data_IF_022756283977
#
_entry.id   IF_022756283977
#
_cell.length_a   1.000
_cell.length_b   1.000
_cell.length_c   1.000
_cell.angle_alpha   90.00
_cell.angle_beta   90.00
_cell.angle_gamma   90.00
#
_symmetry.space_group_name_H-M   'P 1'
#
loop_
_entity.id
_entity.type
_entity.pdbx_description
1 polymer ?
#
# COMPACT_ATOMS: atom_id res chain seq x y z
N UNK A 1 -6.25 -18.62 -12.09
CA UNK A 1 -6.22 -19.96 -12.76
C UNK A 1 -7.32 -20.41 -12.35
N UNK A 2 -8.21 -21.74 -13.02
CA UNK A 2 -9.48 -22.02 -13.03
C UNK A 2 -9.28 -23.82 -12.86
N UNK A 3 -10.08 -23.94 -11.94
CA UNK A 3 -9.96 -25.69 -11.18
C UNK A 3 -11.68 -26.14 -11.55
N UNK A 4 -11.05 -27.48 -12.76
CA UNK A 4 -12.62 -28.03 -12.76
C UNK A 4 -12.76 -29.86 -13.61
N UNK A 5 -13.06 -30.72 -12.69
CA UNK A 5 -12.84 -31.97 -13.77
C UNK A 5 -14.35 -32.23 -14.18
N UNK A 6 -14.06 -31.91 -15.34
CA UNK A 6 -15.47 -32.07 -16.34
C UNK A 6 -15.73 -32.51 -18.07
N UNK A 7 -17.22 -32.71 -18.09
CA UNK A 7 -17.65 -33.53 -19.34
C UNK A 7 -17.37 -32.49 -20.36
N UNK A 8 -17.67 -32.58 -21.89
CA UNK A 8 -17.54 -31.53 -23.15
C UNK A 8 -18.29 -30.52 -22.79
N UNK A 9 -19.50 -30.51 -21.98
CA UNK A 9 -20.61 -29.23 -21.60
C UNK A 9 -19.82 -28.48 -20.78
N UNK A 10 -19.48 -28.87 -19.87
CA UNK A 10 -19.21 -28.76 -18.63
C UNK A 10 -17.32 -27.72 -18.43
N UNK A 11 -16.94 -28.53 -19.85
CA UNK A 11 -15.33 -28.05 -20.01
C UNK A 11 -15.92 -26.65 -20.86
N UNK A 12 -16.83 -26.74 -22.01
CA UNK A 12 -17.21 -25.31 -22.75
C UNK A 12 -17.33 -24.29 -21.86
N UNK A 13 -18.28 -24.68 -20.89
CA UNK A 13 -18.50 -23.58 -19.67
C UNK A 13 -17.56 -23.10 -19.12
N UNK A 14 -16.99 -23.60 -18.80
CA UNK A 14 -15.25 -23.38 -17.88
C UNK A 14 -14.50 -22.54 -18.76
N UNK A 15 -14.46 -22.90 -20.03
CA UNK A 15 -13.42 -22.11 -20.89
C UNK A 15 -14.57 -20.50 -21.21
N UNK A 16 -15.49 -20.30 -21.19
CA UNK A 16 -16.46 -19.43 -21.58
C UNK A 16 -16.40 -18.61 -19.94
N UNK A 17 -16.11 -19.41 -18.93
CA UNK A 17 -16.34 -18.65 -17.40
C UNK A 17 -14.44 -17.96 -17.71
N UNK A 18 -14.05 -18.71 -17.99
CA UNK A 18 -12.17 -18.27 -17.96
C UNK A 18 -11.91 -16.99 -19.14
N UNK A 19 -12.76 -17.30 -19.90
CA UNK A 19 -12.30 -15.93 -20.86
C UNK A 19 -12.87 -14.33 -20.39
N UNK A 20 -14.39 -14.54 -19.49
CA UNK A 20 -15.09 -14.03 -19.08
C UNK A 20 -14.04 -12.96 -17.91
N UNK A 21 -13.55 -14.16 -17.06
CA UNK A 21 -12.43 -13.77 -15.98
C UNK A 21 -11.61 -12.87 -16.69
N UNK A 22 -11.15 -13.42 -17.48
CA UNK A 22 -9.80 -12.59 -18.40
C UNK A 22 -10.22 -11.29 -18.41
N UNK A 23 -11.41 -10.82 -19.30
CA UNK A 23 -11.89 -9.89 -19.92
C UNK A 23 -11.99 -8.81 -18.54
N UNK A 24 -12.40 -9.04 -17.80
CA UNK A 24 -12.93 -8.45 -16.33
C UNK A 24 -11.66 -8.13 -15.61
N UNK A 25 -11.04 -9.11 -15.62
CA UNK A 25 -9.59 -8.49 -15.24
C UNK A 25 -8.47 -8.02 -15.58
N UNK A 26 -8.61 -7.92 -16.95
CA UNK A 26 -7.47 -6.86 -17.83
C UNK A 26 -8.13 -5.48 -17.99
N UNK A 27 -9.45 -5.32 -17.12
CA UNK A 27 -10.25 -3.70 -17.66
C UNK A 27 -9.38 -3.19 -16.27
N UNK A 28 -8.40 -4.24 -14.96
CA UNK A 28 -8.21 -3.66 -13.54
C UNK A 28 -6.74 -2.85 -14.10
N UNK A 29 -6.21 -2.22 -14.04
CA UNK A 29 -5.38 -1.39 -14.45
C UNK A 29 -3.51 -1.76 -13.72
N UNK A 30 -3.87 -3.23 -13.06
CA UNK A 30 -2.48 -4.33 -12.73
C UNK A 30 -2.42 -4.72 -13.78
N UNK A 31 -1.04 -5.59 -13.95
CA UNK A 31 -0.96 -6.38 -14.85
C UNK A 31 -0.72 -7.68 -14.43
N UNK A 32 -1.96 -8.41 -15.83
CA UNK A 32 -2.03 -10.06 -15.19
C UNK A 32 -1.85 -11.15 -16.15
N UNK A 33 -1.36 -11.76 -15.09
CA UNK A 33 -0.74 -13.14 -15.94
C UNK A 33 -1.44 -14.24 -16.25
N UNK A 34 -2.01 -14.69 -17.19
CA UNK A 34 -3.23 -15.84 -17.19
C UNK A 34 -2.68 -17.20 -17.45
N UNK A 35 -2.49 -17.90 -16.66
CA UNK A 35 -2.28 -19.18 -16.74
C UNK A 35 -3.26 -20.17 -17.24
N UNK A 36 -3.17 -21.10 -18.36
CA UNK A 36 -3.91 -22.13 -18.77
C UNK A 36 -5.06 -22.78 -18.01
N UNK A 37 -6.14 -22.52 -18.21
CA UNK A 37 -7.42 -23.82 -17.42
C UNK A 37 -6.61 -25.29 -16.90
N UNK A 38 -6.67 -25.36 -15.31
CA UNK A 38 -5.96 -26.04 -14.63
C UNK A 38 -7.32 -26.77 -14.36
N UNK A 39 -7.13 -28.37 -14.80
CA UNK A 39 -8.17 -29.30 -14.58
C UNK A 39 -7.73 -30.74 -13.73
N UNK A 40 -6.27 -30.27 -13.56
CA UNK A 40 -5.85 -31.40 -12.48
C UNK A 40 -4.83 -31.09 -11.69
N UNK A 41 -4.53 -31.91 -10.27
CA UNK A 41 -3.82 -31.54 -9.17
C UNK A 41 -2.21 -31.07 -9.71
N UNK A 42 -1.85 -32.19 -10.92
CA UNK A 42 -0.29 -32.11 -11.13
C UNK A 42 0.20 -31.32 -12.32
N UNK A 43 -0.76 -30.73 -13.35
CA UNK A 43 -1.18 -29.18 -14.18
C UNK A 43 -1.25 -28.00 -12.89
N UNK A 44 -1.85 -28.13 -11.90
CA UNK A 44 -1.72 -27.87 -10.52
C UNK A 44 -0.58 -26.61 -9.97
N UNK A 45 0.24 -27.87 -9.96
CA UNK A 45 1.38 -27.61 -9.36
C UNK A 45 2.52 -27.27 -10.51
N UNK A 46 2.47 -27.48 -11.51
CA UNK A 46 3.50 -27.50 -12.53
C UNK A 46 2.78 -25.41 -12.74
N UNK A 47 1.41 -25.20 -12.98
CA UNK A 47 1.25 -23.53 -13.19
C UNK A 47 2.06 -22.76 -11.69
N UNK A 48 1.65 -23.53 -10.56
CA UNK A 48 2.39 -23.15 -9.58
C UNK A 48 3.74 -22.44 -9.25
N UNK A 49 5.16 -23.63 -9.95
CA UNK A 49 5.93 -23.14 -10.15
C UNK A 49 6.28 -22.90 -11.28
N UNK A 50 5.80 -22.73 -12.31
CA UNK A 50 6.03 -21.88 -13.77
C UNK A 50 5.97 -20.42 -13.14
N UNK A 51 4.81 -20.14 -12.77
CA UNK A 51 4.48 -18.67 -12.13
C UNK A 51 4.90 -17.49 -11.47
N UNK A 52 5.41 -18.72 -10.12
CA UNK A 52 5.92 -17.97 -9.15
C UNK A 52 7.25 -17.05 -8.80
N UNK A 53 7.79 -17.46 -9.71
CA UNK A 53 9.36 -16.74 -9.84
C UNK A 53 9.04 -15.04 -10.54
N UNK A 54 7.90 -14.66 -11.19
CA UNK A 54 7.69 -14.05 -12.21
C UNK A 54 6.73 -12.71 -11.80
N UNK A 55 6.01 -13.63 -11.07
CA UNK A 55 4.41 -12.58 -10.43
C UNK A 55 4.55 -12.18 -8.58
N UNK A 56 3.77 -11.28 -8.43
CA UNK A 56 3.84 -10.71 -6.93
C UNK A 56 3.29 -11.36 -6.36
N UNK A 57 2.01 -11.87 -6.62
CA UNK A 57 0.81 -12.38 -5.95
C UNK A 57 -0.13 -13.62 -7.05
N UNK A 58 -1.21 -14.40 -6.49
CA UNK A 58 -1.99 -15.32 -7.04
C UNK A 58 -3.66 -14.80 -6.80
N UNK A 59 -4.04 -15.09 -7.71
CA UNK A 59 -5.57 -15.15 -7.78
C UNK A 59 -6.21 -16.50 -8.51
N UNK A 60 -6.77 -17.32 -7.36
CA UNK A 60 -7.14 -18.71 -8.06
C UNK A 60 -8.54 -18.86 -8.01
N UNK A 61 -9.27 -18.92 -9.12
CA UNK A 61 -10.80 -18.41 -9.18
C UNK A 61 -11.35 -19.85 -9.54
N UNK A 62 -12.28 -20.53 -8.32
CA UNK A 62 -12.52 -21.74 -8.59
C UNK A 62 -14.12 -21.88 -8.59
N UNK A 63 -14.26 -22.75 -9.78
CA UNK A 63 -15.89 -23.09 -10.33
C UNK A 63 -16.53 -24.13 -10.01
N UNK A 64 -15.50 -25.62 -9.59
CA UNK A 64 -16.38 -26.54 -9.14
C UNK A 64 -15.90 -27.10 -7.97
N UNK A 65 -16.57 -28.12 -7.32
CA UNK A 65 -16.07 -28.90 -6.37
C UNK A 65 -15.03 -30.49 -7.15
N UNK A 66 -14.55 -30.88 -6.25
CA UNK A 66 -13.31 -31.73 -6.61
C UNK A 66 -12.01 -30.78 -6.89
N UNK A 67 -11.85 -29.88 -6.67
CA UNK A 67 -10.56 -29.08 -7.07
C UNK A 67 -9.80 -28.47 -5.77
N UNK A 68 -10.13 -29.38 -4.55
CA UNK A 68 -9.73 -29.80 -3.21
C UNK A 68 -8.28 -29.77 -3.02
N UNK A 69 -7.38 -30.83 -3.82
CA UNK A 69 -6.46 -30.96 -4.19
C UNK A 69 -5.41 -29.97 -5.19
N UNK A 70 -5.97 -29.37 -6.19
CA UNK A 70 -5.27 -28.15 -7.26
C UNK A 70 -5.65 -27.30 -6.33
N UNK A 71 -6.68 -26.83 -5.51
CA UNK A 71 -5.91 -25.56 -4.51
C UNK A 71 -5.02 -25.54 -3.49
N UNK A 72 -5.05 -26.67 -2.70
CA UNK A 72 -3.77 -26.79 -1.91
C UNK A 72 -2.53 -27.36 -2.75
N UNK A 73 -2.23 -27.91 -3.62
CA UNK A 73 -0.78 -27.80 -4.34
C UNK A 73 -0.90 -26.87 -4.96
N UNK A 74 -1.32 -25.49 -5.51
CA UNK A 74 -1.03 -23.98 -5.69
C UNK A 74 -0.63 -23.30 -4.58
N UNK A 75 -1.15 -23.28 -3.85
CA UNK A 75 -1.23 -22.86 -2.22
C UNK A 75 0.05 -22.70 -1.66
N UNK A 76 0.27 -24.47 -1.55
CA UNK A 76 1.96 -24.75 -0.80
C UNK A 76 3.08 -24.37 -1.76
N UNK A 77 2.69 -24.60 -3.02
CA UNK A 77 4.22 -24.60 -4.22
C UNK A 77 4.03 -23.03 -4.71
N UNK A 78 3.08 -21.93 -4.71
CA UNK A 78 3.45 -20.95 -4.66
C UNK A 78 4.09 -20.19 -3.87
N UNK A 79 4.01 -19.94 -2.73
CA UNK A 79 5.01 -19.21 -1.84
C UNK A 79 5.10 -17.78 -1.85
N UNK A 80 3.97 -17.38 -2.68
CA UNK A 80 3.56 -15.53 -2.26
C UNK A 80 2.24 -15.37 -1.94
N UNK A 81 1.92 -14.50 -1.89
CA UNK A 81 0.44 -13.31 -1.48
C UNK A 81 -0.69 -14.37 -2.18
N UNK A 82 -1.73 -15.42 -1.68
CA UNK A 82 -2.88 -16.02 -2.83
C UNK A 82 -3.67 -15.60 -1.98
N UNK A 83 -4.94 -15.26 -3.20
CA UNK A 83 -6.28 -15.29 -3.07
C UNK A 83 -7.13 -16.49 -3.57
N UNK A 84 -8.02 -16.91 -2.75
CA UNK A 84 -9.01 -17.84 -3.79
C UNK A 84 -10.35 -17.41 -3.51
N UNK A 85 -10.53 -17.34 -4.95
CA UNK A 85 -12.40 -16.62 -5.17
C UNK A 85 -12.97 -18.24 -5.61
N UNK A 86 -13.90 -18.37 -4.62
CA UNK A 86 -15.07 -19.18 -4.91
C UNK A 86 -16.31 -18.72 -5.79
N UNK A 87 -16.74 -19.34 -6.80
CA UNK A 87 -17.95 -18.73 -7.41
C UNK A 87 -19.00 -19.73 -6.74
N UNK A 88 -20.34 -19.22 -7.09
CA UNK A 88 -21.58 -19.84 -6.21
C UNK A 88 -22.42 -21.47 -6.95
N UNK A 89 -21.44 -21.68 -8.18
CA UNK A 89 -21.91 -22.83 -8.71
C UNK A 89 -20.83 -23.99 -8.74
N UNK A 90 -21.45 -25.15 -8.79
CA UNK A 90 -21.04 -26.36 -8.55
C UNK A 90 -19.71 -26.71 -7.86
N UNK A 91 -20.79 -26.56 -6.46
CA UNK A 91 -19.96 -26.61 -5.37
C UNK A 91 -18.19 -26.16 -4.98
N UNK A 92 -18.04 -25.61 -5.31
CA UNK A 92 -16.57 -24.49 -5.72
C UNK A 92 -16.31 -24.22 -4.19
N UNK A 93 -17.62 -23.12 -3.23
CA UNK A 93 -17.15 -23.22 -1.90
C UNK A 93 -16.66 -24.25 -1.27
N UNK A 94 -17.49 -25.45 -1.07
CA UNK A 94 -17.08 -26.49 -0.81
C UNK A 94 -15.74 -26.87 -0.84
N UNK A 95 -15.15 -27.08 -1.56
CA UNK A 95 -13.70 -27.34 -1.97
C UNK A 95 -12.84 -25.96 -1.65
N UNK A 96 -13.12 -24.92 -1.56
CA UNK A 96 -12.11 -23.74 -1.50
C UNK A 96 -12.14 -23.65 0.02
N UNK A 97 -13.34 -24.36 0.81
CA UNK A 97 -13.05 -24.63 2.51
C UNK A 97 -12.14 -25.30 3.10
N UNK A 98 -12.29 -26.93 2.49
CA UNK A 98 -11.57 -27.98 2.47
C UNK A 98 -9.91 -27.38 2.45
N UNK A 99 -9.60 -27.19 1.19
CA UNK A 99 -8.44 -26.66 1.17
C UNK A 99 -7.62 -25.39 1.40
N UNK A 100 -8.37 -24.49 1.95
CA UNK A 100 -8.10 -23.51 2.29
C UNK A 100 -7.75 -24.01 4.13
N UNK A 101 -8.73 -24.40 5.18
CA UNK A 101 -8.22 -25.02 6.15
C UNK A 101 -6.73 -26.40 6.39
N UNK A 102 -6.82 -26.96 5.00
CA UNK A 102 -5.60 -27.61 5.83
C UNK A 102 -4.34 -26.77 4.83
N UNK A 103 -4.55 -25.68 3.77
CA UNK A 103 -3.54 -24.97 3.92
C UNK A 103 -3.00 -23.72 4.84
N UNK A 104 -3.74 -23.44 5.48
CA UNK A 104 -3.42 -23.07 7.01
C UNK A 104 -3.06 -23.76 8.20
N UNK A 105 -3.67 -25.16 8.17
CA UNK A 105 -2.94 -25.93 8.97
C UNK A 105 -1.93 -25.77 8.72
N UNK A 106 -1.30 -25.86 7.45
CA UNK A 106 0.11 -26.19 7.25
C UNK A 106 1.08 -24.96 6.67
N UNK A 107 0.42 -23.69 8.09
CA UNK A 107 1.54 -22.66 7.53
C UNK A 107 1.28 -22.04 6.35
N UNK A 108 0.42 -22.02 5.30
CA UNK A 108 0.16 -21.20 4.12
C UNK A 108 -0.81 -20.12 4.73
N UNK A 109 -0.71 -18.51 4.47
CA UNK A 109 -1.74 -17.62 4.62
C UNK A 109 -2.26 -17.69 3.22
N UNK A 110 -3.62 -17.92 3.37
CA UNK A 110 -4.06 -17.54 2.07
C UNK A 110 -5.81 -16.80 2.23
N UNK A 111 -5.85 -16.07 1.42
CA UNK A 111 -7.40 -15.24 1.43
C UNK A 111 -8.19 -15.87 0.26
N UNK A 112 -9.91 -15.57 1.43
CA UNK A 112 -10.86 -16.19 0.10
C UNK A 112 -11.97 -14.97 0.11
N UNK A 113 -11.98 -15.17 -1.06
CA UNK A 113 -13.52 -14.22 -1.53
C UNK A 113 -14.75 -15.03 -2.35
N UNK A 114 -15.57 -14.66 -2.40
CA UNK A 114 -16.69 -15.60 -3.01
C UNK A 114 -17.88 -14.36 -3.57
N UNK A 115 -17.98 -14.75 -4.56
CA UNK A 115 -19.03 -13.98 -5.81
C UNK A 115 -19.44 -14.57 -6.80
N UNK A 116 -20.00 -14.22 -7.96
CA UNK A 116 -20.48 -14.30 -9.50
C UNK A 116 -19.29 -13.58 -10.00
N UNK A 117 -19.17 -14.30 -11.50
CA UNK A 117 -18.02 -13.66 -12.39
C UNK A 117 -18.00 -12.16 -12.68
N UNK A 118 -19.53 -11.38 -12.79
CA UNK A 118 -19.38 -10.15 -12.77
C UNK A 118 -18.80 -9.60 -11.48
N UNK A 119 -18.91 -10.06 -10.46
CA UNK A 119 -18.25 -9.05 -9.00
C UNK A 119 -16.88 -9.44 -9.08
N UNK A 120 -16.53 -10.75 -9.94
CA UNK A 120 -14.70 -10.80 -9.54
C UNK A 120 -13.60 -9.26 -9.50
N UNK A 121 -13.97 -8.74 -10.03
CA UNK A 121 -13.07 -7.38 -10.05
C UNK A 121 -13.09 -6.80 -9.09
N UNK A 122 -14.67 -6.64 -8.37
CA UNK A 122 -14.46 -5.65 -7.03
C UNK A 122 -14.14 -6.48 -6.34
N UNK A 123 -14.44 -7.81 -6.23
CA UNK A 123 -14.68 -8.54 -4.74
C UNK A 123 -12.67 -8.64 -4.63
N UNK A 124 -11.33 -8.80 -5.85
CA UNK A 124 -10.19 -9.01 -5.56
C UNK A 124 -9.88 -7.66 -5.78
N UNK A 125 -10.52 -6.35 -5.97
CA UNK A 125 -9.78 -5.36 -5.90
C UNK A 125 -9.17 -5.05 -4.29
N UNK A 126 -9.72 -5.25 -3.37
CA UNK A 126 -9.12 -4.93 -1.77
C UNK A 126 -7.74 -5.87 -2.09
N UNK A 127 -7.66 -7.20 -1.87
CA UNK A 127 -6.20 -7.64 -2.46
C UNK A 127 -5.25 -7.22 -3.25
N UNK A 128 -5.94 -7.01 -4.51
CA UNK A 128 -4.63 -6.40 -5.51
C UNK A 128 -4.19 -4.94 -4.69
N UNK A 129 -4.97 -3.95 -4.13
CA UNK A 129 -4.62 -2.95 -3.34
C UNK A 129 -3.22 -3.43 -2.20
N UNK A 130 -3.57 -4.36 -1.25
CA UNK A 130 -2.75 -4.94 -0.21
C UNK A 130 -1.61 -5.74 -0.93
N UNK A 131 -1.34 -5.95 -2.25
CA UNK A 131 -0.45 -6.75 -2.98
C UNK A 131 0.18 -5.69 -3.11
N UNK A 132 -0.53 -5.15 -4.13
CA UNK A 132 1.12 -3.45 -4.42
C UNK A 132 1.40 -2.63 -3.27
N UNK A 133 0.77 -2.85 -2.17
CA UNK A 133 1.27 -1.98 -1.12
C UNK A 133 2.29 -3.49 -0.58
N UNK A 134 1.96 -4.54 0.37
CA UNK A 134 3.02 -5.44 -0.19
C UNK A 134 4.78 -5.56 -0.94
N UNK A 135 4.41 -5.33 -1.91
CA UNK A 135 5.76 -5.74 -2.93
C UNK A 135 6.06 -4.12 -3.12
N UNK A 136 5.67 -2.92 -2.66
CA UNK A 136 6.06 -1.65 -3.08
C UNK A 136 7.05 -1.09 -1.70
N UNK A 137 6.59 -1.79 -0.63
CA UNK A 137 6.98 -1.24 0.67
C UNK A 137 8.26 -1.57 1.21
N UNK A 138 8.92 -3.07 0.68
CA UNK A 138 10.21 -3.12 0.95
C UNK A 138 11.63 -2.03 0.13
N UNK A 139 12.23 -2.02 0.73
CA UNK A 139 13.36 -0.80 -0.25
C UNK A 139 13.10 0.60 -0.06
N UNK A 140 11.30 1.04 0.43
CA UNK A 140 11.16 2.20 0.51
C UNK A 140 11.75 2.68 1.94
N UNK A 141 12.05 4.09 1.83
CA UNK A 141 12.91 5.13 2.35
C UNK A 141 11.65 6.05 3.63
N UNK A 142 12.08 5.56 4.56
CA UNK A 142 11.39 6.25 5.50
C UNK A 142 12.30 7.48 6.61
N UNK A 143 11.71 8.57 6.03
CA UNK A 143 12.59 9.82 6.95
C UNK A 143 12.04 10.19 8.67
N UNK A 144 13.24 10.38 9.39
CA UNK A 144 12.75 10.79 10.63
C UNK A 144 13.78 12.40 10.48
N UNK A 145 13.07 13.16 10.04
CA UNK A 145 13.46 14.75 10.34
C UNK A 145 13.66 15.19 11.65
N UNK A 146 14.57 15.69 12.32
CA UNK A 146 14.66 16.06 13.53
C UNK A 146 14.85 14.71 15.05
N UNK A 147 14.18 15.15 16.04
CA UNK A 147 13.95 13.83 16.81
C UNK A 147 12.58 13.55 16.77
N UNK A 148 12.28 12.10 17.69
CA UNK A 148 10.74 12.00 18.17
C UNK A 148 10.44 12.32 19.27
N UNK A 149 9.58 13.10 19.26
CA UNK A 149 8.74 13.62 20.61
C UNK A 149 9.31 12.84 22.10
N UNK A 150 9.53 13.87 23.28
CA UNK A 150 9.88 12.59 24.24
C UNK A 150 8.60 12.00 24.85
N UNK A 151 7.43 12.47 24.76
CA UNK A 151 6.47 11.64 25.28
C UNK A 151 5.97 10.64 24.73
N UNK A 152 6.48 10.56 23.39
CA UNK A 152 6.07 9.08 22.65
C UNK A 152 6.84 7.86 23.05
N UNK A 153 6.07 6.74 23.27
CA UNK A 153 6.64 5.27 24.12
C UNK A 153 6.83 4.76 22.58
N UNK A 154 6.51 4.49 21.46
CA UNK A 154 6.75 3.76 20.78
C UNK A 154 7.76 4.54 19.88
N UNK A 155 8.78 3.68 19.90
CA UNK A 155 10.49 4.12 19.01
C UNK A 155 10.53 2.85 18.75
N UNK A 156 11.07 2.86 16.93
CA UNK A 156 11.46 2.15 15.80
C UNK A 156 12.85 2.18 15.52
N UNK A 157 13.42 1.37 16.03
CA UNK A 157 14.99 1.42 15.52
C UNK A 157 15.16 0.87 13.82
N UNK A 158 15.92 1.31 13.44
CA UNK A 158 16.44 1.54 11.42
C UNK A 158 16.42 -0.48 11.87
N UNK A 159 16.84 -1.34 12.25
CA UNK A 159 17.03 -2.30 12.08
C UNK A 159 15.59 -3.36 12.71
N UNK A 160 14.96 -2.74 13.17
CA UNK A 160 13.36 -3.04 13.24
C UNK A 160 12.47 -3.12 12.22
N UNK A 161 12.60 -1.52 11.58
CA UNK A 161 11.66 -1.42 10.47
C UNK A 161 12.42 -2.32 9.11
N UNK A 162 13.43 -2.33 9.08
CA UNK A 162 14.29 -2.83 7.33
C UNK A 162 13.81 -4.74 8.00
N UNK A 163 13.68 -4.93 9.43
CA UNK A 163 13.35 -6.39 9.25
C UNK A 163 11.98 -7.04 9.13
N UNK A 164 11.44 -5.86 9.89
CA UNK A 164 9.76 -6.43 9.51
C UNK A 164 9.27 -5.89 8.26
N UNK A 165 9.58 -4.92 7.93
CA UNK A 165 8.78 -4.23 6.85
C UNK A 165 10.00 -4.17 5.38
N UNK A 166 10.85 -3.86 5.50
CA UNK A 166 11.74 -3.59 4.23
C UNK A 166 12.39 -2.12 4.52
N UNK A 167 11.55 -1.32 5.57
CA UNK A 167 12.00 0.11 4.98
C UNK A 167 13.33 0.30 5.62
N UNK A 168 14.00 1.28 4.89
CA UNK A 168 15.06 2.15 4.90
C UNK A 168 14.84 3.22 6.25
N UNK A 169 15.05 3.59 7.19
CA UNK A 169 15.45 4.94 8.23
C UNK A 169 16.80 5.69 7.45
N UNK A 170 15.92 6.55 7.44
CA UNK A 170 16.80 7.64 7.03
C UNK A 170 16.75 8.84 8.08
N UNK A 171 18.07 8.93 9.00
CA UNK A 171 17.86 10.45 9.67
C UNK A 171 18.52 11.15 9.68
N UNK A 172 17.49 12.81 9.71
CA UNK A 172 18.01 13.83 8.77
C UNK A 172 17.69 15.05 9.99
N UNK A 173 18.93 16.12 10.18
CA UNK A 173 18.80 16.49 11.39
C UNK A 173 17.60 17.84 10.97
N UNK A 174 17.27 18.37 11.96
CA UNK A 174 16.03 19.32 11.73
C UNK A 174 16.50 20.52 11.06
N UNK A 175 17.68 21.05 11.49
CA UNK A 175 18.32 22.22 10.92
C UNK A 175 18.96 21.95 9.43
N UNK A 176 19.44 20.74 8.82
CA UNK A 176 19.75 20.72 7.93
C UNK A 176 17.99 20.77 6.80
N UNK A 177 17.16 20.51 7.39
CA UNK A 177 15.51 21.29 6.73
C UNK A 177 15.65 22.62 6.91
N UNK A 178 15.85 23.33 7.73
CA UNK A 178 15.44 24.58 8.18
C UNK A 178 17.21 25.29 7.00
N UNK A 179 17.55 25.12 7.32
CA UNK A 179 18.86 25.59 6.39
C UNK A 179 18.51 25.71 4.79
N UNK A 180 17.63 24.83 4.47
CA UNK A 180 17.16 24.45 2.99
C UNK A 180 15.98 25.65 3.04
N UNK A 181 15.08 25.18 3.76
CA UNK A 181 13.98 26.61 4.40
C UNK A 181 14.19 27.78 4.01
N UNK A 182 15.18 28.09 4.76
CA UNK A 182 15.89 29.20 4.54
C UNK A 182 16.24 30.28 3.37
N UNK A 183 17.09 29.18 2.83
CA UNK A 183 17.64 29.56 1.31
C UNK A 183 16.47 29.21 0.22
N UNK A 184 15.13 28.87 0.49
CA UNK A 184 14.40 28.46 -0.25
C UNK A 184 13.98 30.01 -1.45
N UNK A 185 13.82 29.70 -3.07
CA UNK A 185 13.58 30.81 -3.60
C UNK A 185 12.52 31.33 -3.51
N UNK A 186 12.63 33.09 -3.42
CA UNK A 186 11.84 33.78 -3.08
C UNK A 186 10.42 33.79 -3.86
N UNK A 187 11.00 33.51 -5.47
CA UNK A 187 10.10 34.12 -6.12
C UNK A 187 8.91 31.97 -6.19
N UNK A 188 9.96 31.46 -6.34
CA UNK A 188 8.66 29.81 -5.78
C UNK A 188 8.06 30.08 -4.45
N UNK A 189 8.57 30.34 -3.34
CA UNK A 189 7.95 30.86 -2.31
C UNK A 189 6.49 31.75 -2.87
N UNK A 190 6.41 32.44 -3.67
CA UNK A 190 5.66 33.68 -3.70
C UNK A 190 4.65 33.26 -4.58
N UNK A 191 4.86 32.09 -5.45
CA UNK A 191 4.10 31.72 -6.48
C UNK A 191 3.79 30.62 -5.65
N UNK A 192 3.71 29.78 -4.64
CA UNK A 192 3.09 28.48 -3.77
C UNK A 192 2.41 29.68 -2.92
N UNK A 193 2.58 30.49 -2.07
CA UNK A 193 1.71 31.46 -1.38
C UNK A 193 0.21 32.12 -2.19
N UNK A 194 0.61 32.07 -3.78
CA UNK A 194 -0.22 33.29 -4.48
C UNK A 194 -1.31 31.66 -4.54
N UNK A 195 -0.76 30.48 -4.72
CA UNK A 195 -1.73 29.10 -5.05
C UNK A 195 -2.38 28.67 -3.92
N UNK A 196 -1.97 28.96 -2.98
CA UNK A 196 -2.63 28.91 -1.46
C UNK A 196 -3.96 29.42 -1.17
N UNK A 197 -3.64 31.03 -1.58
CA UNK A 197 -4.74 31.99 -1.64
C UNK A 197 -5.88 31.42 -2.80
N UNK A 198 -5.22 31.30 -3.79
CA UNK A 198 -6.21 31.38 -5.10
C UNK A 198 -7.12 29.64 -4.79
N UNK A 199 -6.61 28.99 -4.36
CA UNK A 199 -7.15 26.91 -4.21
C UNK A 199 -8.31 27.43 -2.91
N UNK A 200 -7.50 28.08 -1.81
CA UNK A 200 -8.61 28.20 -0.65
C UNK A 200 -9.27 29.51 -0.38
N UNK A 201 -9.34 30.48 -0.96
CA UNK A 201 -9.74 31.79 -1.40
C UNK A 201 -9.50 32.59 0.12
N UNK A 202 -9.90 32.36 1.51
CA UNK A 202 -9.93 32.63 2.38
C UNK A 202 -9.18 32.19 3.20
N UNK A 203 -7.56 33.46 3.07
CA UNK A 203 -6.64 32.85 4.09
C UNK A 203 -6.82 33.67 5.46
N UNK A 204 -6.74 33.09 6.89
CA UNK A 204 -6.78 33.83 8.20
C UNK A 204 -5.30 33.52 8.69
N UNK A 205 -4.12 34.46 7.68
CA UNK A 205 -3.12 34.20 8.25
C UNK A 205 -2.16 35.25 7.66
N UNK A 206 -0.97 35.50 8.41
CA UNK A 206 -0.42 37.21 7.40
C UNK A 206 0.39 36.11 6.21
N UNK A 207 1.19 37.20 5.59
CA UNK A 207 1.69 36.70 4.40
C UNK A 207 3.36 36.22 5.01
N UNK A 208 3.88 36.87 6.20
CA UNK A 208 5.01 36.11 6.98
C UNK A 208 4.84 34.85 7.46
N UNK A 209 3.62 34.46 8.08
CA UNK A 209 3.15 33.67 8.32
C UNK A 209 3.25 32.09 7.27
N UNK A 210 2.82 32.53 6.25
CA UNK A 210 2.65 31.73 5.15
C UNK A 210 3.82 31.59 4.33
N UNK A 211 4.84 32.52 4.10
CA UNK A 211 5.96 32.90 4.09
C UNK A 211 6.57 31.41 4.55
N UNK A 212 7.20 31.97 5.73
CA UNK A 212 7.39 30.80 7.03
C UNK A 212 7.23 29.53 6.54
N UNK A 213 5.88 29.30 6.44
CA UNK A 213 5.20 27.84 6.39
C UNK A 213 5.55 27.38 4.57
N UNK A 214 5.37 27.68 3.93
CA UNK A 214 6.02 27.69 2.57
C UNK A 214 7.13 27.31 2.35
N UNK A 215 8.16 27.53 2.80
CA UNK A 215 9.41 27.46 3.04
C UNK A 215 9.75 26.33 3.61
N UNK A 216 9.58 26.04 4.97
CA UNK A 216 9.24 24.83 5.24
C UNK A 216 8.73 23.82 4.26
N UNK A 217 7.70 23.80 4.07
CA UNK A 217 7.27 22.90 2.80
C UNK A 217 8.56 22.59 1.67
N UNK A 218 9.51 23.50 1.74
CA UNK A 218 10.49 23.57 0.03
C UNK A 218 11.49 22.77 1.17
N UNK A 219 11.71 23.10 2.31
CA UNK A 219 12.78 22.19 2.73
C UNK A 219 12.55 21.07 2.73
N UNK A 220 11.49 20.58 3.17
CA UNK A 220 11.16 19.01 3.31
C UNK A 220 10.75 18.62 1.68
N UNK A 221 10.34 19.27 0.75
CA UNK A 221 10.22 18.66 -0.47
C UNK A 221 11.32 18.05 -1.15
N UNK A 222 12.96 19.30 -0.54
CA UNK A 222 14.51 19.11 -1.47
C UNK A 222 14.95 17.94 -0.26
N UNK A 223 14.69 17.45 0.75
CA UNK A 223 15.32 16.59 1.35
C UNK A 223 14.26 14.95 0.74
N UNK A 224 13.28 15.51 0.80
CA UNK A 224 12.97 14.25 0.09
C UNK A 224 13.45 13.65 -1.79
N UNK A 225 13.77 14.98 -2.35
CA UNK A 225 14.23 14.78 -3.76
C UNK A 225 15.75 14.23 -3.20
N UNK A 226 16.27 14.79 -2.53
CA UNK A 226 17.71 14.45 -1.77
C UNK A 226 18.17 13.13 -1.33
N UNK A 227 17.25 12.76 -0.85
CA UNK A 227 17.89 11.63 0.16
C UNK A 227 16.11 10.30 -0.45
N UNK A 228 15.43 10.52 -1.40
CA UNK A 228 14.73 9.54 -1.85
C UNK A 228 13.31 9.05 -1.25
N UNK A 229 13.13 10.06 -0.17
CA UNK A 229 12.22 9.94 0.68
C UNK A 229 10.37 8.97 0.13
N UNK A 230 10.51 7.79 0.64
CA UNK A 230 9.02 8.03 0.59
C UNK A 230 8.12 8.70 1.62
N UNK A 231 8.16 8.48 3.09
CA UNK A 231 6.97 9.32 3.84
C UNK A 231 8.27 9.75 4.66
N UNK A 232 8.00 10.81 5.92
CA UNK A 232 8.70 11.33 6.94
C UNK A 232 7.64 11.84 7.86
N UNK A 233 8.84 11.02 9.27
CA UNK A 233 8.02 11.99 10.39
C UNK A 233 8.80 13.19 10.62
N UNK A 234 8.45 14.26 11.17
CA UNK A 234 8.91 15.29 11.81
C UNK A 234 8.44 16.28 12.85
N UNK A 235 9.93 16.02 13.42
CA UNK A 235 9.95 16.82 14.82
C UNK A 235 8.71 17.80 15.05
N UNK A 236 8.55 17.46 16.34
CA UNK A 236 7.68 18.90 16.48
C UNK A 236 8.64 20.33 17.44
N UNK A 237 9.19 20.72 16.88
CA UNK A 237 10.80 21.59 17.04
C UNK A 237 10.13 22.79 17.60
N UNK A 238 9.52 22.73 17.06
CA UNK A 238 8.17 24.60 16.97
C UNK A 238 7.63 24.99 18.84
N UNK A 239 7.05 23.19 19.10
CA UNK A 239 6.90 22.91 20.48
C UNK A 239 7.86 23.08 21.55
N UNK A 240 8.90 22.91 21.22
CA UNK A 240 10.02 22.31 22.20
C UNK A 240 10.96 23.69 22.08
N UNK A 241 11.10 24.49 21.41
CA UNK A 241 12.14 25.75 21.17
C UNK A 241 11.20 26.92 20.67
N UNK A 242 10.81 27.40 22.03
CA UNK A 242 9.92 28.54 21.84
C UNK A 242 10.92 29.55 20.63
N UNK A 243 12.06 29.51 20.58
CA UNK A 243 12.14 30.78 19.09
C UNK A 243 11.98 29.81 17.63
N UNK A 244 11.50 28.69 17.53
CA UNK A 244 11.01 28.55 16.68
C UNK A 244 9.45 28.50 16.63
N UNK A 245 8.72 29.02 17.29
CA UNK A 245 7.15 28.81 17.61
C UNK A 245 6.21 29.04 15.78
N UNK A 246 7.21 29.97 15.28
CA UNK A 246 6.52 30.38 14.30
C UNK A 246 6.56 29.84 12.90
N UNK A 247 7.89 29.00 13.41
CA UNK A 247 7.74 27.90 12.11
C UNK A 247 7.91 26.26 12.19
N UNK A 248 5.90 26.26 12.70
CA UNK A 248 5.41 25.21 12.62
C UNK A 248 5.37 24.32 10.90
N UNK A 249 5.85 22.84 11.30
CA UNK A 249 5.59 22.54 9.91
C UNK A 249 4.41 21.94 9.74
N UNK A 250 3.26 22.11 9.95
CA UNK A 250 1.86 22.08 9.84
C UNK A 250 1.25 21.60 8.48
N UNK A 251 1.57 23.06 7.14
CA UNK A 251 1.35 23.03 6.27
C UNK A 251 1.99 21.87 5.25
N UNK A 252 3.13 22.13 5.46
CA UNK A 252 4.16 21.60 4.89
C UNK A 252 4.07 19.91 4.84
N UNK A 253 4.02 18.91 5.94
CA UNK A 253 3.40 17.62 5.64
C UNK A 253 2.20 17.87 5.31
N UNK A 254 1.17 18.39 5.28
CA UNK A 254 0.02 18.63 5.05
C UNK A 254 0.31 18.31 3.28
N UNK A 255 1.13 19.33 2.83
CA UNK A 255 1.42 19.56 1.60
C UNK A 255 1.83 18.12 0.64
N UNK A 256 3.37 17.97 1.70
CA UNK A 256 3.94 16.81 1.49
C UNK A 256 3.33 15.67 0.93
N UNK A 257 2.25 15.41 1.97
CA UNK A 257 1.20 14.15 1.92
C UNK A 257 0.82 14.39 0.78
N UNK A 258 -0.20 15.61 -0.04
CA UNK A 258 -0.53 15.82 -0.73
C UNK A 258 0.32 15.52 -2.39
N UNK A 259 1.45 15.71 -2.25
CA UNK A 259 2.63 15.53 -3.31
C UNK A 259 2.39 14.24 -3.44
N UNK A 260 2.13 13.19 -2.99
CA UNK A 260 2.13 11.50 -2.69
C UNK A 260 3.68 11.07 -1.61
N UNK A 261 3.85 12.30 -0.55
CA UNK A 261 4.98 11.73 0.20
C UNK A 261 4.13 11.36 1.60
N UNK A 262 3.74 10.66 2.11
CA UNK A 262 3.06 10.40 3.52
C UNK A 262 3.76 11.09 4.76
N UNK A 263 3.44 12.63 5.43
CA UNK A 263 4.27 12.50 6.13
C UNK A 263 3.48 13.45 7.46
N UNK A 264 3.69 13.28 8.44
CA UNK A 264 3.04 13.87 9.43
C UNK A 264 4.33 14.43 10.93
N UNK A 265 3.43 15.61 11.32
CA UNK A 265 3.87 15.87 12.82
C UNK A 265 4.10 14.81 14.11
N UNK A 266 5.28 15.40 15.39
CA UNK A 266 4.93 14.65 16.29
C UNK A 266 6.07 13.73 16.04
N UNK A 267 6.81 12.66 14.71
CA UNK A 267 7.72 12.19 15.02
C UNK A 267 6.98 10.91 15.21
N UNK A 268 5.83 10.23 14.93
CA UNK A 268 5.23 9.22 15.28
C UNK A 268 5.21 8.09 13.86
N UNK A 269 6.12 7.43 14.87
CA UNK A 269 6.53 6.16 13.05
C UNK A 269 5.59 5.58 13.00
N UNK A 270 5.01 4.55 13.78
CA UNK A 270 3.60 3.35 12.92
C UNK A 270 2.77 4.35 12.52
N UNK A 271 2.20 5.39 13.33
CA UNK A 271 0.89 6.37 12.07
C UNK A 271 1.51 6.72 11.13
N UNK A 272 2.99 7.60 10.68
CA UNK A 272 3.58 7.85 9.19
C UNK A 272 3.39 6.56 8.03
N UNK A 273 4.34 5.26 8.97
CA UNK A 273 4.27 4.40 8.04
C UNK A 273 2.89 3.37 7.97
N UNK A 274 2.01 3.56 8.67
CA UNK A 274 0.35 3.43 8.18
C UNK A 274 -0.18 4.31 7.19
N UNK A 275 0.20 5.23 7.19
CA UNK A 275 -0.19 6.19 5.87
C UNK A 275 0.42 6.05 4.70
N UNK A 276 2.20 5.46 4.78
CA UNK A 276 2.76 5.46 3.70
C UNK A 276 1.90 3.68 2.99
N UNK A 277 1.84 2.94 3.74
CA UNK A 277 0.92 1.60 3.45
C UNK A 277 -0.39 1.99 2.63
N UNK A 278 -1.05 2.87 3.72
CA UNK A 278 -2.42 2.91 3.17
C UNK A 278 -2.37 3.90 1.71
N UNK A 279 -0.92 5.22 1.61
CA UNK A 279 -0.62 5.61 -0.16
C UNK A 279 -0.56 4.28 -0.67
N UNK A 280 -0.16 3.34 -0.47
CA UNK A 280 0.82 2.78 -1.74
C UNK A 280 -0.68 1.75 -1.88
N UNK A 281 -1.78 1.31 -1.08
CA UNK A 281 -3.28 0.88 -1.31
C UNK A 281 -3.61 1.09 -2.68
N UNK A 282 -4.09 2.35 -2.01
CA UNK A 282 -5.34 3.54 -2.94
C UNK A 282 -4.63 4.44 -3.50
N UNK A 283 -3.46 5.10 -3.37
CA UNK A 283 -2.89 6.52 -4.22
C UNK A 283 -2.90 7.38 -3.68
N UNK A 284 -3.62 8.11 -2.78
CA UNK A 284 -4.68 8.80 -1.95
C UNK A 284 -3.76 9.02 -0.50
N UNK A 285 -3.61 10.86 -0.10
CA UNK A 285 -3.10 11.17 0.86
C UNK A 285 -4.00 10.66 2.14
N UNK A 286 -3.50 10.61 3.36
CA UNK A 286 -4.31 10.51 4.53
C UNK A 286 -4.11 11.25 5.56
N UNK A 287 -4.80 11.40 6.48
CA UNK A 287 -4.76 11.91 8.29
C UNK A 287 -4.49 11.24 9.13
N UNK A 288 -3.76 11.87 10.28
CA UNK A 288 -3.82 11.28 11.11
C UNK A 288 -4.11 12.29 12.60
N UNK A 289 -4.75 11.52 13.50
CA UNK A 289 -5.78 12.06 14.39
C UNK A 289 -5.74 11.16 15.90
N UNK A 290 -5.72 11.92 16.81
CA UNK A 290 -6.38 11.18 18.19
C UNK A 290 -7.73 10.79 17.88
N UNK A 291 -7.48 9.40 18.64
CA UNK A 291 -8.93 9.32 19.80
C UNK A 291 -9.16 9.86 21.03
N UNK A 292 -9.87 11.25 21.11
CA UNK A 292 -10.35 11.10 22.59
C UNK A 292 -11.61 10.93 23.34
N UNK A 293 -12.62 10.21 22.00
CA UNK A 293 -13.50 9.86 22.93
C UNK A 293 -14.43 8.37 22.36
N UNK A 294 -14.72 7.54 22.56
CA UNK A 294 -15.43 6.29 22.49
C UNK A 294 -17.34 6.19 22.41
#
# INVERSE_FOLDING_TARGET
MVASPLSDVQRRYAEEMYEEVKTRLSSIGDHFEFAPLVTSADHAELMARRYRDWVDGGVIVVWSGGTDRMIYRIGREFGKPLLVYAHPGHNSLASVREAVAALRYDGVDVGVSYGDVPEVGEKISPFLSVLRAFVTLPGSRFAQIGEQEPWLLIRRSPETLRKRLGLEMVKIRWEEMFDIALKADAREVGEKIAWLKNTFGKVDRSDDDLEKAVRLYIGMRELVKKYSISSAAVEARDMLDLSLRDWGPYLGVALLSDDGIPSDYEGEHDAVITKLIIHRMVGRASFMANITRI
#
